data_IF_827543475193
#
_entry.id   IF_827543475193
#
_cell.length_a   1.000
_cell.length_b   1.000
_cell.length_c   1.000
_cell.angle_alpha   90.00
_cell.angle_beta   90.00
_cell.angle_gamma   90.00
#
_symmetry.space_group_name_H-M   'P 1'
#
loop_
_entity.id
_entity.type
_entity.pdbx_description
1 polymer ?
#
# COMPACT_ATOMS: atom_id res chain seq x y z
N UNK A 1 16.66 -18.85 28.14
CA UNK A 1 16.21 -17.72 28.43
C UNK A 1 15.27 -18.98 26.93
N UNK A 2 13.78 -19.20 27.18
CA UNK A 2 13.34 -19.61 26.24
C UNK A 2 12.13 -18.65 25.28
N UNK A 3 13.24 -18.49 23.77
CA UNK A 3 12.80 -18.06 23.14
C UNK A 3 11.47 -18.09 22.75
N UNK A 4 10.29 -17.32 23.52
CA UNK A 4 9.05 -17.24 23.46
C UNK A 4 9.06 -16.48 21.97
N UNK A 5 8.38 -17.15 20.51
CA UNK A 5 7.69 -16.97 19.14
C UNK A 5 7.29 -15.56 19.48
N UNK A 6 7.83 -14.85 18.45
CA UNK A 6 6.74 -13.47 18.59
C UNK A 6 5.18 -13.94 18.20
N UNK A 7 4.43 -13.31 18.53
CA UNK A 7 3.38 -13.07 17.80
C UNK A 7 3.22 -12.09 17.06
N UNK A 8 3.01 -11.92 15.57
CA UNK A 8 3.09 -10.82 14.81
C UNK A 8 1.63 -10.12 15.22
N UNK A 9 0.48 -10.88 15.43
CA UNK A 9 -0.64 -10.30 15.49
C UNK A 9 -0.98 -9.13 16.55
N UNK A 10 -0.54 -9.43 17.32
CA UNK A 10 -0.17 -7.86 18.84
C UNK A 10 0.17 -6.91 18.53
N UNK A 11 0.93 -6.66 17.04
CA UNK A 11 1.42 -5.05 16.40
C UNK A 11 0.57 -4.76 15.45
N UNK A 12 0.50 -3.57 15.41
CA UNK A 12 0.77 -2.45 16.40
C UNK A 12 0.53 -2.45 17.91
N UNK A 13 0.91 -2.18 19.02
CA UNK A 13 0.81 -1.86 20.11
C UNK A 13 -0.75 -0.70 20.10
N UNK A 14 -0.64 -0.40 21.21
CA UNK A 14 -1.45 1.39 21.42
C UNK A 14 -1.38 2.40 20.96
N UNK A 15 -0.02 2.76 21.06
CA UNK A 15 0.84 3.66 20.74
C UNK A 15 1.36 3.64 19.26
N UNK A 16 0.84 2.47 18.20
CA UNK A 16 0.94 2.21 17.48
C UNK A 16 2.61 2.00 16.91
N UNK A 17 3.92 1.43 18.07
CA UNK A 17 4.69 0.69 17.56
C UNK A 17 4.63 -1.01 17.17
N UNK A 18 5.60 -0.86 16.87
CA UNK A 18 6.22 -2.52 16.39
C UNK A 18 7.38 -2.42 17.13
N UNK A 19 7.28 -3.20 18.31
CA UNK A 19 8.79 -3.21 18.97
C UNK A 19 9.21 -1.85 18.86
N UNK A 20 10.14 -1.62 18.58
CA UNK A 20 11.10 -0.21 18.86
C UNK A 20 10.59 0.50 17.54
N UNK A 21 9.67 0.25 16.89
CA UNK A 21 9.53 0.91 15.53
C UNK A 21 8.20 1.60 15.45
N UNK A 22 7.95 2.49 14.81
CA UNK A 22 6.73 3.25 14.37
C UNK A 22 6.73 4.21 15.65
N UNK A 23 4.77 4.32 15.63
CA UNK A 23 4.99 5.43 16.44
C UNK A 23 4.16 6.63 15.50
N UNK A 24 4.56 7.94 15.97
CA UNK A 24 3.91 9.18 15.90
C UNK A 24 4.67 10.45 15.66
N UNK A 25 5.86 10.36 15.14
CA UNK A 25 6.80 11.47 14.88
C UNK A 25 6.33 12.06 14.18
N UNK A 26 5.75 13.58 14.01
CA UNK A 26 4.89 14.77 13.23
C UNK A 26 4.52 16.05 14.14
N UNK A 27 4.38 16.78 13.33
CA UNK A 27 4.14 18.05 13.76
C UNK A 27 2.75 18.18 14.25
N UNK A 28 2.79 18.58 15.79
CA UNK A 28 1.65 18.61 16.30
C UNK A 28 0.54 18.93 15.70
N UNK A 29 0.41 20.07 14.70
CA UNK A 29 -0.73 20.22 13.95
C UNK A 29 -1.61 19.16 13.59
N UNK A 30 -0.76 18.32 13.25
CA UNK A 30 -1.40 16.98 12.62
C UNK A 30 -1.82 15.39 13.31
N UNK A 31 -1.49 16.20 14.85
CA UNK A 31 -2.11 14.80 15.96
C UNK A 31 -3.53 14.58 15.68
N UNK A 32 -4.26 15.58 15.37
CA UNK A 32 -5.45 15.61 15.98
C UNK A 32 -6.38 14.83 14.65
N UNK A 33 -5.41 14.75 13.73
CA UNK A 33 -6.71 14.44 12.08
C UNK A 33 -5.55 12.90 12.24
N UNK A 34 -4.12 12.67 12.85
CA UNK A 34 -4.28 10.94 12.75
C UNK A 34 -4.53 10.16 13.74
N UNK A 35 -5.32 11.01 14.49
CA UNK A 35 -6.26 10.59 16.06
C UNK A 35 -7.77 10.09 15.64
N UNK A 36 -8.12 11.09 14.31
CA UNK A 36 -9.33 10.94 13.98
C UNK A 36 -9.47 9.70 13.07
N UNK A 37 -8.13 9.81 12.53
CA UNK A 37 -8.00 8.66 11.13
C UNK A 37 -8.37 7.25 11.71
N UNK A 38 -6.97 7.15 13.06
CA UNK A 38 -6.97 6.26 14.04
C UNK A 38 -8.61 5.70 14.61
N UNK A 39 -9.30 6.37 14.98
CA UNK A 39 -10.66 6.25 15.31
C UNK A 39 -11.88 5.75 14.27
N UNK A 40 -11.36 6.48 13.16
CA UNK A 40 -12.32 6.13 12.32
C UNK A 40 -11.92 4.46 11.79
N UNK A 41 -10.97 4.09 11.16
CA UNK A 41 -9.93 3.08 11.26
C UNK A 41 -10.56 1.81 11.82
N UNK A 42 -10.55 2.17 13.03
CA UNK A 42 -10.40 1.37 14.05
C UNK A 42 -12.10 0.63 14.16
N UNK A 43 -13.27 1.64 14.28
CA UNK A 43 -14.01 1.24 13.85
C UNK A 43 -14.86 0.72 12.35
N UNK A 44 -14.14 0.95 11.22
CA UNK A 44 -13.98 0.19 9.89
C UNK A 44 -13.34 -0.96 9.71
N UNK A 45 -12.56 -0.86 10.39
CA UNK A 45 -11.74 -2.49 9.96
C UNK A 45 -12.44 -3.66 9.71
N UNK A 46 -13.42 -3.58 11.59
CA UNK A 46 -14.33 -4.14 11.76
C UNK A 46 -16.07 -4.34 11.32
N UNK A 47 -16.11 -3.59 10.32
CA UNK A 47 -17.50 -2.97 9.73
C UNK A 47 -17.82 -3.18 8.37
N UNK A 48 -19.14 -4.51 8.70
CA UNK A 48 -19.46 -5.68 7.84
C UNK A 48 -19.64 -4.78 6.37
N UNK A 49 -20.23 -3.81 6.30
CA UNK A 49 -20.62 -2.36 5.78
C UNK A 49 -19.39 -1.99 4.12
N UNK A 50 -18.56 -1.81 5.39
CA UNK A 50 -17.20 -1.12 4.88
C UNK A 50 -16.80 -2.26 4.26
N UNK A 51 -16.52 -2.99 4.79
CA UNK A 51 -15.51 -4.64 4.26
C UNK A 51 -16.55 -4.36 2.53
N UNK A 52 -17.64 -4.88 2.71
CA UNK A 52 -18.29 -5.36 1.60
C UNK A 52 -17.97 -4.54 0.57
N UNK A 53 -18.17 -3.32 0.66
CA UNK A 53 -17.54 -1.86 -0.39
C UNK A 53 -16.33 -2.42 -0.75
N UNK A 54 -15.61 -2.61 -0.17
CA UNK A 54 -13.81 -2.63 -0.59
C UNK A 54 -13.74 -3.71 -0.89
N UNK A 55 -14.39 -5.41 -0.54
CA UNK A 55 -13.98 -6.23 -1.14
C UNK A 55 -15.25 -6.61 -2.78
N UNK A 56 -16.08 -5.65 -2.97
CA UNK A 56 -16.81 -5.31 -3.90
C UNK A 56 -15.84 -4.97 -5.04
N UNK A 57 -15.05 -3.68 -4.47
CA UNK A 57 -14.13 -2.68 -5.17
C UNK A 57 -13.52 -3.51 -5.63
N UNK A 58 -12.33 -4.29 -4.54
CA UNK A 58 -11.26 -5.34 -5.16
C UNK A 58 -11.79 -6.17 -6.02
N UNK A 59 -12.76 -6.90 -6.45
CA UNK A 59 -13.18 -8.08 -7.12
C UNK A 59 -13.58 -7.26 -8.35
N UNK A 60 -14.67 -6.48 -8.45
CA UNK A 60 -15.07 -6.30 -9.38
C UNK A 60 -14.65 -4.69 -10.57
N UNK A 61 -13.77 -4.20 -9.72
CA UNK A 61 -13.00 -2.78 -10.01
C UNK A 61 -11.66 -3.18 -10.23
N UNK A 62 -11.43 -3.39 -9.38
CA UNK A 62 -9.54 -3.97 -9.09
C UNK A 62 -9.45 -5.21 -10.07
N UNK A 63 -10.21 -6.55 -10.04
CA UNK A 63 -10.23 -7.74 -11.15
C UNK A 63 -9.24 -8.27 -10.15
N UNK A 64 -9.78 -8.64 -8.94
CA UNK A 64 -8.47 -9.33 -7.80
C UNK A 64 -9.83 -11.09 -7.65
N UNK A 65 -9.61 -11.84 -7.64
CA UNK A 65 -8.18 -12.76 -6.94
C UNK A 65 -7.05 -12.02 -7.97
N UNK A 66 -5.86 -11.41 -7.88
CA UNK A 66 -5.09 -12.01 -8.65
C UNK A 66 -5.03 -13.39 -9.27
N UNK A 67 -3.51 -13.50 -10.16
CA UNK A 67 -3.37 -15.11 -10.54
C UNK A 67 -2.40 -14.98 -9.83
N UNK A 68 -2.07 -16.66 -9.10
CA UNK A 68 -0.65 -17.35 -8.92
C UNK A 68 -0.06 -18.10 -9.70
N UNK A 69 0.87 -17.77 -10.79
CA UNK A 69 0.96 -17.93 -12.12
C UNK A 69 1.95 -19.49 -11.71
N UNK A 70 2.41 -20.45 -11.91
CA UNK A 70 3.18 -21.74 -11.99
C UNK A 70 4.66 -21.07 -13.39
N UNK A 71 5.58 -20.72 -13.15
CA UNK A 71 6.34 -20.40 -14.26
C UNK A 71 7.22 -21.45 -14.33
N UNK A 72 6.36 -22.63 -14.94
CA UNK A 72 6.77 -24.10 -15.43
C UNK A 72 8.39 -24.07 -16.32
N UNK A 73 8.18 -23.18 -17.39
CA UNK A 73 10.03 -23.14 -17.71
C UNK A 73 11.14 -22.43 -17.37
N UNK A 74 10.55 -21.59 -16.00
CA UNK A 74 11.49 -21.21 -15.50
C UNK A 74 12.12 -21.98 -13.97
N UNK A 75 11.03 -22.68 -13.55
CA UNK A 75 11.37 -23.88 -13.11
C UNK A 75 12.51 -24.71 -13.09
N UNK A 76 11.94 -25.43 -14.75
CA UNK A 76 12.60 -26.75 -15.15
C UNK A 76 13.81 -25.98 -15.65
N UNK A 77 13.69 -24.55 -15.71
CA UNK A 77 15.21 -24.09 -16.92
C UNK A 77 15.83 -24.18 -15.89
N UNK A 78 16.15 -23.74 -14.05
CA UNK A 78 16.56 -23.53 -13.33
C UNK A 78 16.91 -24.83 -12.89
N UNK A 79 16.54 -25.83 -12.56
CA UNK A 79 16.20 -27.24 -12.08
C UNK A 79 16.41 -27.40 -10.51
N UNK A 80 15.73 -26.19 -9.85
CA UNK A 80 15.97 -26.16 -8.33
C UNK A 80 14.19 -26.03 -7.67
N UNK A 81 14.24 -24.65 -7.17
CA UNK A 81 12.78 -24.32 -6.64
C UNK A 81 11.75 -24.09 -7.76
N UNK A 82 10.29 -24.83 -7.32
CA UNK A 82 9.16 -24.38 -7.87
C UNK A 82 8.30 -23.09 -8.30
N UNK A 83 8.77 -22.41 -9.11
CA UNK A 83 8.67 -20.70 -8.67
C UNK A 83 7.36 -20.21 -9.45
N UNK A 84 6.63 -20.15 -8.17
CA UNK A 84 4.79 -19.26 -8.87
C UNK A 84 5.46 -17.80 -8.57
N UNK A 85 4.32 -16.76 -9.47
CA UNK A 85 4.26 -15.85 -9.54
C UNK A 85 3.13 -14.62 -8.99
N UNK A 86 2.53 -14.17 -8.29
CA UNK A 86 1.75 -13.56 -7.47
C UNK A 86 1.95 -12.24 -8.78
N UNK A 87 0.70 -12.15 -9.48
CA UNK A 87 0.77 -11.14 -10.95
C UNK A 87 -0.51 -10.33 -10.07
N UNK A 88 0.46 -9.27 -9.20
CA UNK A 88 -0.30 -7.88 -8.81
C UNK A 88 -0.03 -7.06 -10.01
N UNK A 89 0.63 -7.06 -12.05
CA UNK A 89 0.85 -6.62 -12.34
C UNK A 89 -0.59 -6.62 -13.15
N UNK A 90 -1.48 -7.73 -12.76
CA UNK A 90 -2.52 -7.98 -14.13
C UNK A 90 -3.79 -6.51 -13.04
N UNK A 91 -3.47 -6.75 -11.65
CA UNK A 91 -4.63 -5.46 -11.47
C UNK A 91 -4.98 -4.58 -12.17
N UNK A 92 -5.89 -4.01 -11.84
CA UNK A 92 -5.98 -2.33 -12.58
C UNK A 92 -5.45 -1.53 -11.93
N UNK A 93 -4.69 -0.43 -13.38
CA UNK A 93 -3.48 0.30 -12.94
C UNK A 93 -1.80 0.26 -12.85
N UNK A 94 -2.17 -1.78 -12.97
CA UNK A 94 -0.95 -2.44 -13.23
C UNK A 94 -0.23 -2.72 -12.11
N UNK A 95 -0.31 -2.74 -10.75
CA UNK A 95 0.18 -2.49 -9.64
C UNK A 95 -0.42 -3.16 -8.57
N UNK A 96 0.35 -3.55 -6.97
CA UNK A 96 -0.41 -3.73 -5.79
C UNK A 96 -0.79 -2.52 -5.41
N UNK A 97 -0.34 -1.23 -6.27
CA UNK A 97 -0.74 0.27 -5.24
C UNK A 97 -1.95 0.19 -5.05
N UNK A 98 -3.26 -0.19 -6.03
CA UNK A 98 -4.47 0.07 -6.39
C UNK A 98 -5.02 -0.80 -4.91
N UNK A 99 -4.79 -1.75 -4.56
CA UNK A 99 -5.38 -2.38 -3.27
C UNK A 99 -5.61 -1.45 -1.96
N UNK A 100 -4.28 -0.66 -1.69
CA UNK A 100 -4.16 0.42 -0.48
C UNK A 100 -4.90 1.91 -0.96
N UNK A 101 -4.74 2.08 -1.85
CA UNK A 101 -5.86 3.29 -2.24
C UNK A 101 -7.45 3.58 -2.38
N UNK A 102 -7.66 2.31 -2.72
CA UNK A 102 -9.22 2.17 -2.66
C UNK A 102 -9.59 1.70 -0.73
N UNK A 103 -8.77 0.98 -0.34
CA UNK A 103 -9.16 1.46 1.26
C UNK A 103 -9.12 2.34 2.04
N UNK A 104 -8.44 3.38 1.42
CA UNK A 104 -7.41 4.65 1.96
C UNK A 104 -8.65 5.74 1.42
N UNK A 105 -9.18 5.65 -0.12
CA UNK A 105 -10.17 6.81 -0.41
C UNK A 105 -11.86 6.60 0.01
N UNK A 106 -12.22 5.13 0.84
CA UNK A 106 -12.95 4.74 1.15
C UNK A 106 -13.08 5.46 2.42
N UNK A 107 -11.90 5.45 2.92
CA UNK A 107 -11.79 6.03 4.03
C UNK A 107 -12.11 7.85 4.43
N UNK A 108 -11.37 7.77 3.06
CA UNK A 108 -10.93 9.82 3.32
C UNK A 108 -13.22 10.31 2.73
N UNK A 109 -13.55 9.51 2.10
CA UNK A 109 -15.06 9.84 1.69
C UNK A 109 -15.80 9.38 3.20
N UNK A 110 -15.50 8.74 3.98
CA UNK A 110 -16.49 8.62 5.20
C UNK A 110 -16.21 9.48 6.34
N UNK A 111 -14.78 10.01 6.12
CA UNK A 111 -14.48 11.11 6.46
C UNK A 111 -15.01 12.48 6.37
N UNK A 112 -15.08 12.67 5.19
CA UNK A 112 -16.47 13.97 4.39
C UNK A 112 -14.94 14.69 3.96
N UNK A 113 -14.02 14.26 3.50
CA UNK A 113 -12.90 14.80 2.79
C UNK A 113 -13.23 14.90 1.23
N UNK A 114 -12.88 15.86 0.93
CA UNK A 114 -13.27 16.24 -0.54
C UNK A 114 -11.68 16.23 -1.83
N UNK A 115 -11.47 16.31 -1.19
CA UNK A 115 -9.39 16.26 -1.85
C UNK A 115 -8.44 15.60 -1.21
N UNK A 116 -7.90 14.61 -2.37
CA UNK A 116 -6.94 13.40 -2.19
C UNK A 116 -5.52 13.83 -2.31
N UNK A 117 -5.02 14.05 -1.49
CA UNK A 117 -3.75 14.23 -2.05
C UNK A 117 -1.85 12.81 -2.02
N UNK A 118 -1.33 12.70 -2.82
CA UNK A 118 -0.56 11.92 -2.76
C UNK A 118 1.52 12.50 -2.94
N UNK A 119 2.18 11.07 -3.00
CA UNK A 119 3.51 11.64 -3.06
C UNK A 119 3.54 10.51 -3.96
N UNK A 120 4.54 10.52 -5.03
CA UNK A 120 4.97 9.23 -5.48
C UNK A 120 6.71 9.63 -6.56
N UNK A 121 7.07 8.40 -6.17
CA UNK A 121 8.25 8.42 -7.18
C UNK A 121 7.76 7.71 -8.60
N UNK A 122 8.16 6.54 -8.55
CA UNK A 122 8.13 5.87 -9.95
C UNK A 122 6.60 6.22 -10.75
N UNK A 123 5.57 6.64 -10.10
CA UNK A 123 4.25 6.94 -10.45
C UNK A 123 3.25 5.92 -10.28
N UNK A 124 3.65 4.89 -9.77
CA UNK A 124 2.33 4.13 -9.73
C UNK A 124 1.69 3.91 -8.61
N UNK A 125 1.57 4.63 -7.60
CA UNK A 125 1.31 4.93 -6.50
C UNK A 125 0.42 6.25 -6.83
N UNK A 126 1.00 7.18 -7.58
CA UNK A 126 0.13 8.71 -7.83
C UNK A 126 -1.10 7.99 -9.16
N UNK A 127 -0.63 6.99 -10.29
CA UNK A 127 -1.81 6.61 -10.89
C UNK A 127 -2.53 5.77 -10.20
N UNK A 128 -2.56 5.34 -9.28
CA UNK A 128 -3.50 4.44 -8.04
C UNK A 128 -4.50 5.33 -7.69
N UNK A 129 -3.68 6.34 -7.10
CA UNK A 129 -4.68 7.72 -5.93
C UNK A 129 -5.20 8.12 -7.16
N UNK A 130 -4.69 8.91 -8.25
CA UNK A 130 -5.74 9.31 -9.22
C UNK A 130 -6.78 8.55 -9.83
N UNK A 131 -6.61 7.16 -9.90
CA UNK A 131 -7.42 6.06 -10.74
C UNK A 131 -8.80 6.51 -10.08
N UNK A 132 -8.63 6.50 -8.54
CA UNK A 132 -9.39 6.17 -7.26
C UNK A 132 -9.97 7.30 -7.29
N UNK A 133 -9.17 8.61 -7.04
CA UNK A 133 -10.05 10.31 -6.96
C UNK A 133 -10.64 9.97 -7.78
N UNK A 134 -10.61 9.61 -8.89
CA UNK A 134 -11.67 10.24 -10.76
C UNK A 134 -12.73 9.18 -10.21
N UNK A 135 -12.86 7.91 -10.07
CA UNK A 135 -13.30 7.32 -9.48
C UNK A 135 -14.81 7.49 -8.87
N UNK A 136 -14.12 8.27 -7.29
CA UNK A 136 -14.96 9.02 -6.52
C UNK A 136 -14.96 10.37 -6.32
N UNK A 137 -14.89 10.97 -7.59
CA UNK A 137 -15.46 12.49 -7.79
C UNK A 137 -14.26 13.26 -7.20
N UNK A 138 -13.41 13.17 -6.38
CA UNK A 138 -12.79 13.95 -5.68
C UNK A 138 -11.30 14.42 -6.30
N UNK A 139 -11.04 15.32 -5.91
CA UNK A 139 -10.16 16.60 -6.26
C UNK A 139 -9.00 15.52 -5.85
N UNK A 140 -7.61 15.76 -7.09
CA UNK A 140 -6.57 15.25 -6.48
C UNK A 140 -5.68 15.47 -6.76
N UNK A 141 -4.51 16.06 -5.90
CA UNK A 141 -3.05 16.43 -6.36
C UNK A 141 -1.91 15.23 -5.82
N UNK A 142 -1.20 14.89 -6.74
CA UNK A 142 -0.04 13.94 -6.86
C UNK A 142 1.53 15.08 -6.97
N UNK A 143 1.98 14.75 -5.72
CA UNK A 143 3.78 15.68 -5.87
C UNK A 143 4.93 14.55 -6.43
N UNK A 144 5.45 15.11 -6.82
CA UNK A 144 6.41 14.08 -7.68
C UNK A 144 7.85 14.67 -7.91
N UNK A 145 8.75 14.29 -7.36
CA UNK A 145 10.58 14.68 -7.36
C UNK A 145 10.51 15.41 -9.37
N UNK A 146 10.82 16.58 -9.50
CA UNK A 146 11.25 17.05 -11.11
C UNK A 146 11.45 15.99 -11.88
N UNK A 147 12.89 15.69 -11.25
CA UNK A 147 13.55 14.16 -12.46
C UNK A 147 12.61 13.13 -12.38
N UNK A 148 11.76 12.38 -11.48
CA UNK A 148 10.90 11.85 -11.61
C UNK A 148 9.90 11.44 -12.78
N UNK A 149 9.28 13.31 -12.77
CA UNK A 149 8.27 13.64 -13.76
C UNK A 149 8.72 13.03 -14.74
N UNK A 150 10.24 13.42 -15.55
CA UNK A 150 10.86 13.39 -16.67
C UNK A 150 11.32 11.65 -16.80
N UNK A 151 11.69 11.03 -16.26
CA UNK A 151 11.50 9.57 -16.04
C UNK A 151 10.84 8.97 -16.53
N UNK A 152 9.68 9.16 -15.82
CA UNK A 152 8.33 8.71 -15.62
C UNK A 152 6.98 9.37 -16.42
N UNK A 153 7.59 9.97 -17.38
CA UNK A 153 6.50 10.93 -18.20
C UNK A 153 5.20 9.94 -18.78
N UNK A 154 4.86 9.19 -18.62
CA UNK A 154 4.02 7.89 -19.31
C UNK A 154 2.90 8.27 -17.76
N UNK A 155 3.71 7.52 -16.75
CA UNK A 155 2.16 7.59 -15.54
C UNK A 155 2.24 9.52 -15.48
N UNK A 156 3.02 10.41 -15.61
CA UNK A 156 2.26 11.76 -15.20
C UNK A 156 1.50 11.86 -16.67
N UNK A 157 1.57 11.45 -17.46
CA UNK A 157 0.28 11.47 -18.64
C UNK A 157 -0.87 10.84 -18.39
N UNK A 158 -0.92 9.64 -18.03
CA UNK A 158 -1.36 8.80 -17.07
C UNK A 158 -2.90 9.60 -15.48
N UNK A 159 -1.61 9.94 -14.81
CA UNK A 159 -2.21 10.78 -13.72
C UNK A 159 -3.27 12.19 -14.40
N UNK A 160 -2.76 12.90 -15.02
CA UNK A 160 -3.04 14.06 -15.63
C UNK A 160 -4.47 13.64 -16.57
N UNK A 161 -4.33 12.75 -17.34
CA UNK A 161 -5.61 12.14 -18.14
C UNK A 161 -6.76 11.49 -17.08
N UNK A 162 -6.44 11.24 -15.66
CA UNK A 162 -7.44 10.71 -14.67
C UNK A 162 -7.97 11.78 -13.97
N UNK A 163 -7.29 13.23 -14.33
CA UNK A 163 -8.28 14.82 -14.17
C UNK A 163 -6.83 14.90 -12.80
N UNK A 164 -6.13 14.15 -12.05
CA UNK A 164 -5.17 14.85 -10.99
C UNK A 164 -4.27 16.42 -11.33
N UNK A 165 -4.04 16.59 -10.87
CA UNK A 165 -2.79 18.05 -10.82
C UNK A 165 -1.46 16.97 -9.96
N UNK A 166 -0.44 16.94 -11.34
CA UNK A 166 0.77 16.49 -10.37
C UNK A 166 2.00 18.05 -10.50
N UNK A 167 2.33 17.84 -9.35
CA UNK A 167 3.52 18.95 -9.03
C UNK A 167 4.79 18.98 -9.14
N UNK A 168 5.41 19.13 -10.18
CA UNK A 168 6.61 18.52 -9.84
C UNK A 168 7.51 19.20 -9.01
N UNK A 169 8.36 18.88 -8.05
CA UNK A 169 9.30 19.14 -6.80
C UNK A 169 10.31 19.79 -7.37
N UNK A 170 10.58 20.78 -7.05
CA UNK A 170 12.38 21.34 -7.88
C UNK A 170 13.42 21.44 -6.76
N UNK A 171 12.85 21.33 -4.97
CA UNK A 171 13.80 21.01 -3.54
C UNK A 171 15.03 20.07 -4.16
N UNK A 172 15.91 19.97 -2.88
CA UNK A 172 16.25 18.97 -2.81
C UNK A 172 17.15 18.12 -4.32
N UNK A 173 17.03 17.08 -3.74
CA UNK A 173 17.02 15.52 -4.70
C UNK A 173 16.11 15.83 -5.97
N UNK A 174 15.09 16.25 -5.96
CA UNK A 174 14.29 16.60 -6.74
C UNK A 174 13.62 14.92 -7.28
N UNK A 175 13.56 14.10 -6.03
CA UNK A 175 12.99 12.51 -6.01
C UNK A 175 11.75 12.51 -4.63
N UNK A 176 11.54 11.07 -4.46
CA UNK A 176 10.28 10.70 -3.49
C UNK A 176 10.65 11.62 -2.33
N UNK A 177 11.48 11.78 -1.50
CA UNK A 177 11.86 12.04 -0.53
C UNK A 177 11.32 13.43 -0.01
N UNK A 178 11.66 14.69 -1.32
CA UNK A 178 11.11 15.81 -1.88
C UNK A 178 9.73 15.85 -2.17
N UNK A 179 9.09 14.94 -3.10
CA UNK A 179 7.64 14.77 -2.80
C UNK A 179 7.12 14.92 -1.59
N UNK A 180 7.84 14.04 -0.82
CA UNK A 180 7.13 13.27 0.64
C UNK A 180 6.71 14.58 1.42
N UNK A 181 7.89 15.63 1.87
CA UNK A 181 8.46 16.79 2.31
C UNK A 181 6.83 17.83 1.74
N UNK A 182 6.80 17.71 0.47
CA UNK A 182 5.71 18.78 0.04
C UNK A 182 4.56 18.56 0.22
N UNK A 183 4.24 17.24 -0.07
CA UNK A 183 2.87 16.49 0.52
C UNK A 183 2.50 16.78 1.73
N UNK A 184 3.49 16.78 2.71
CA UNK A 184 3.36 16.88 4.55
C UNK A 184 3.14 18.24 4.20
N UNK A 185 3.92 18.83 3.80
CA UNK A 185 3.43 20.46 3.69
C UNK A 185 1.64 20.70 3.29
N UNK A 186 1.32 20.72 2.26
CA UNK A 186 0.03 20.81 1.98
C UNK A 186 -0.88 19.96 2.85
N UNK A 187 -0.72 19.09 3.09
CA UNK A 187 -1.48 18.30 4.09
C UNK A 187 -1.43 18.83 5.74
N UNK A 188 -0.63 19.94 6.23
CA UNK A 188 -0.80 20.27 7.09
C UNK A 188 -1.27 21.67 7.09
N UNK A 189 -1.30 22.13 5.51
CA UNK A 189 -2.06 23.35 5.31
C UNK A 189 -3.35 22.97 5.26
N UNK A 190 -3.86 22.25 4.94
CA UNK A 190 -5.08 22.10 4.22
C UNK A 190 -5.83 20.57 4.94
N UNK A 191 -5.37 20.56 6.51
CA UNK A 191 -6.23 19.17 7.10
C UNK A 191 -7.05 19.12 6.98
N UNK A 192 -8.32 19.94 7.58
CA UNK A 192 -9.31 19.59 7.29
C UNK A 192 -9.95 19.00 6.38
N UNK A 193 -10.08 19.38 5.23
CA UNK A 193 -10.11 19.38 3.58
C UNK A 193 -9.63 18.31 2.68
N UNK A 194 -8.92 17.80 3.23
CA UNK A 194 -7.93 17.18 2.52
C UNK A 194 -6.96 15.49 3.15
N UNK A 195 -7.34 14.79 2.45
CA UNK A 195 -7.08 13.45 3.03
C UNK A 195 -5.40 12.90 2.66
N UNK A 196 -4.50 12.92 3.09
CA UNK A 196 -3.25 12.16 2.40
C UNK A 196 -3.13 10.74 2.80
N UNK A 197 -3.39 9.89 0.89
CA UNK A 197 -2.87 9.03 1.05
C UNK A 197 -1.66 8.23 0.56
N UNK A 198 -1.15 7.94 1.42
CA UNK A 198 0.52 7.26 1.72
C UNK A 198 0.38 5.72 1.48
N UNK A 199 0.97 5.80 0.08
CA UNK A 199 1.12 4.67 -0.68
C UNK A 199 2.27 3.32 -0.26
N UNK A 200 2.66 3.31 1.25
CA UNK A 200 3.95 2.46 1.40
C UNK A 200 3.66 2.08 3.25
N UNK A 201 4.24 1.33 3.62
CA UNK A 201 4.04 1.05 5.14
C UNK A 201 4.94 1.94 5.93
N UNK A 202 4.85 3.44 5.58
CA UNK A 202 5.96 4.25 6.74
C UNK A 202 4.89 5.28 6.94
N UNK A 203 5.45 6.11 7.58
CA UNK A 203 4.98 7.62 7.96
C UNK A 203 4.04 7.03 9.74
N UNK A 204 3.06 7.87 10.07
CA UNK A 204 3.30 8.14 11.21
C UNK A 204 1.72 7.14 11.14
N UNK A 205 1.46 6.35 12.69
CA UNK A 205 0.86 5.68 13.04
C UNK A 205 -0.35 6.47 13.02
N UNK A 206 -1.91 6.16 12.06
CA UNK A 206 -2.43 4.52 12.03
C UNK A 206 -1.74 4.11 10.59
N UNK A 207 -0.97 4.95 9.56
CA UNK A 207 -0.34 4.58 8.46
C UNK A 207 -0.05 3.22 8.20
N UNK A 208 1.05 2.81 8.34
CA UNK A 208 2.01 1.55 8.57
C UNK A 208 0.70 0.51 8.63
N UNK A 209 -0.07 0.44 9.58
CA UNK A 209 -1.53 -0.60 9.97
C UNK A 209 -1.83 -0.36 8.77
N UNK A 210 -2.73 0.92 8.09
CA UNK A 210 -3.79 0.58 7.73
C UNK A 210 -3.45 0.34 6.44
N UNK A 211 -1.57 0.45 5.92
CA UNK A 211 -0.95 0.01 4.47
C UNK A 211 -1.01 -1.64 4.55
N UNK A 212 -0.27 -2.15 5.75
CA UNK A 212 -0.40 -3.29 5.73
C UNK A 212 -1.60 -4.05 5.91
N UNK A 213 -2.75 -3.62 6.25
CA UNK A 213 -3.94 -4.63 6.41
C UNK A 213 -4.34 -4.35 5.03
N UNK A 214 -4.56 -3.49 4.12
CA UNK A 214 -5.21 -3.46 3.35
C UNK A 214 -4.49 -3.85 1.86
N UNK A 215 -2.81 -4.23 1.78
CA UNK A 215 -2.39 -5.18 0.95
C UNK A 215 -1.92 -6.45 1.25
N UNK A 216 -2.45 -6.81 2.51
CA UNK A 216 -2.67 -8.43 3.36
C UNK A 216 -3.34 -8.61 2.31
N UNK A 217 -3.96 -8.76 1.57
CA UNK A 217 -4.98 -9.52 0.37
C UNK A 217 -4.35 -9.91 -0.23
N UNK A 218 -3.19 -9.73 -0.86
CA UNK A 218 -1.89 -10.58 -1.32
C UNK A 218 -1.52 -11.63 -0.85
N UNK A 219 -1.29 -11.54 0.47
CA UNK A 219 -0.60 -13.31 0.99
C UNK A 219 -2.08 -14.15 1.46
N UNK A 220 -3.19 -13.16 1.66
CA UNK A 220 -4.39 -14.16 1.46
C UNK A 220 -4.74 -14.71 0.74
N UNK A 221 -4.60 -14.34 -0.64
CA UNK A 221 -4.70 -14.74 -2.02
C UNK A 221 -4.02 -16.03 -2.08
N UNK A 222 -2.62 -15.61 -2.10
CA UNK A 222 -1.52 -16.12 -2.60
C UNK A 222 -1.44 -17.82 -1.35
N UNK A 223 -1.60 -17.57 0.10
CA UNK A 223 -2.06 -18.58 1.06
C UNK A 223 -2.86 -19.71 0.42
N UNK A 224 -3.89 -19.03 -0.10
CA UNK A 224 -5.48 -20.15 -0.42
C UNK A 224 -4.47 -20.50 -1.77
N UNK A 225 -4.40 -19.79 -2.49
CA UNK A 225 -3.87 -20.28 -3.63
C UNK A 225 -2.98 -21.05 -4.31
N UNK A 226 -1.48 -20.95 -3.39
CA UNK A 226 -0.45 -21.91 -3.34
C UNK A 226 -0.86 -23.62 -2.99
N UNK A 227 -1.65 -23.28 -1.67
CA UNK A 227 -2.57 -24.34 -1.24
C UNK A 227 -2.89 -25.80 -1.89
N UNK A 228 -4.01 -25.10 -2.91
CA UNK A 228 -5.18 -25.43 -4.39
C UNK A 228 -3.79 -26.00 -5.49
N UNK A 229 -3.23 -25.40 -5.98
CA UNK A 229 -2.09 -25.59 -6.60
C UNK A 229 -0.75 -26.36 -6.17
N UNK A 230 -0.66 -26.77 -5.69
CA UNK A 230 0.82 -27.07 -4.87
C UNK A 230 0.69 -28.35 -3.73
N UNK A 231 -0.70 -27.80 -3.05
CA UNK A 231 -1.37 -29.19 -1.78
C UNK A 231 -0.41 -28.42 -0.65
N UNK A 232 0.53 -27.59 -0.58
CA UNK A 232 1.45 -27.33 0.80
C UNK A 232 1.61 -25.60 0.83
N UNK A 233 1.80 -25.44 1.84
CA UNK A 233 2.33 -23.75 1.77
C UNK A 233 4.11 -23.85 1.12
N UNK A 234 4.70 -22.59 1.19
CA UNK A 234 5.97 -22.34 0.10
C UNK A 234 6.67 -22.30 0.71
N UNK A 235 8.05 -22.88 0.26
CA UNK A 235 8.83 -22.78 1.39
C UNK A 235 9.97 -21.69 1.18
N UNK A 236 9.31 -20.60 0.63
CA UNK A 236 10.39 -19.39 0.63
C UNK A 236 8.96 -18.35 -0.09
N UNK A 237 8.94 -17.10 0.59
CA UNK A 237 8.19 -15.95 -0.37
C UNK A 237 9.19 -14.88 -0.28
N UNK A 238 9.54 -14.44 -1.85
CA UNK A 238 10.42 -13.42 -2.23
C UNK A 238 9.46 -12.22 -2.69
N UNK A 239 9.63 -11.56 -2.17
CA UNK A 239 9.63 -9.75 -2.83
C UNK A 239 10.57 -9.13 -3.23
N UNK A 240 10.93 -8.23 -3.75
CA UNK A 240 11.05 -6.51 -4.31
C UNK A 240 11.00 -5.67 -3.09
N UNK A 241 11.35 -4.79 -2.08
CA UNK A 241 11.10 -3.69 -1.23
C UNK A 241 11.67 -2.35 -2.05
N UNK A 242 10.54 -1.49 -1.61
CA UNK A 242 10.80 -0.46 -1.66
C UNK A 242 10.45 0.52 -0.94
N UNK A 243 8.98 1.09 -0.40
CA UNK A 243 8.33 1.33 0.88
C UNK A 243 8.03 0.38 1.58
N UNK A 244 7.99 -0.91 1.23
CA UNK A 244 7.84 -2.47 1.97
C UNK A 244 6.33 -2.52 1.52
N UNK A 245 5.42 -1.86 0.96
CA UNK A 245 3.45 -2.05 0.65
C UNK A 245 3.35 -3.68 0.08
N UNK A 246 4.48 -3.37 -0.74
CA UNK A 246 4.20 -5.12 -1.96
C UNK A 246 4.55 -6.20 -0.47
N UNK A 247 6.27 -6.14 -0.03
CA UNK A 247 6.79 -7.22 0.51
C UNK A 247 5.48 -7.41 1.81
N UNK A 248 5.22 -6.15 2.69
CA UNK A 248 4.28 -7.02 3.94
C UNK A 248 3.24 -7.06 3.52
N UNK A 249 2.46 -6.98 2.15
CA UNK A 249 0.78 -7.46 2.47
C UNK A 249 1.35 -9.09 1.91
N UNK A 250 2.21 -9.66 1.59
CA UNK A 250 2.40 -10.49 0.95
C UNK A 250 3.40 -11.89 2.13
N UNK A 251 3.80 -10.64 2.76
CA UNK A 251 4.57 -11.88 4.21
C UNK A 251 3.77 -11.76 5.28
N UNK A 252 2.48 -10.57 6.02
CA UNK A 252 1.99 -10.48 6.74
C UNK A 252 1.28 -11.70 7.37
N UNK A 253 0.43 -12.35 5.83
CA UNK A 253 -0.35 -13.31 6.16
C UNK A 253 0.51 -14.42 6.88
N UNK A 254 1.99 -14.84 6.56
CA UNK A 254 2.62 -15.75 6.97
C UNK A 254 3.34 -16.07 7.99
N UNK A 255 3.34 -14.71 8.40
CA UNK A 255 4.18 -14.28 9.35
C UNK A 255 4.41 -15.08 10.59
N UNK A 256 3.53 -16.05 11.14
CA UNK A 256 3.41 -16.90 11.74
C UNK A 256 3.58 -18.41 11.23
N UNK A 257 4.12 -18.81 10.12
CA UNK A 257 4.42 -19.78 9.58
C UNK A 257 6.21 -20.00 9.57
N UNK A 258 6.27 -20.47 10.96
CA UNK A 258 7.77 -20.88 10.81
C UNK A 258 8.49 -21.28 9.99
N UNK A 259 8.34 -22.29 9.19
CA UNK A 259 8.53 -23.04 8.03
C UNK A 259 8.47 -22.53 6.86
N UNK A 260 7.97 -21.30 6.35
CA UNK A 260 8.30 -20.43 5.59
C UNK A 260 9.15 -19.18 5.79
N UNK A 261 10.08 -19.40 4.64
CA UNK A 261 11.40 -18.37 4.70
C UNK A 261 10.97 -17.04 4.19
N UNK A 262 11.09 -15.97 4.05
CA UNK A 262 10.57 -14.68 3.99
C UNK A 262 12.46 -13.89 3.42
N UNK A 263 12.16 -13.43 2.07
CA UNK A 263 13.31 -12.22 1.91
C UNK A 263 13.04 -11.82 0.82
N UNK A 264 13.26 -10.33 1.66
CA UNK A 264 13.39 -8.98 1.13
C UNK A 264 14.16 -8.55 0.34
N UNK A 265 14.31 -8.18 -1.16
CA UNK A 265 15.14 -7.94 -2.01
C UNK A 265 15.04 -6.24 -2.13
N UNK A 266 16.51 -5.82 -1.88
CA UNK A 266 16.37 -4.40 -1.78
C UNK A 266 17.33 -3.82 -3.47
N UNK A 267 17.00 -3.04 -3.54
CA UNK A 267 17.92 -2.64 -5.01
C UNK A 267 19.03 -1.30 -4.48
#
# INVERSE_FOLDING_TARGET
QQNQAIDYTQFPDAQGHFGIHGGRFVSETLMAALEDLESLYGRMKNDAQFLAEFDRDLAYYVGRPSPLYHAERWSQHLGGAQIYLKREDLNHTGSHKVNNTIGQALLAKLSGKKRIIAETGAGQHGVATATIAARLGMECVVYMGAEDVKRQAMNVYRMRLLGATVVPVQSGSKTLKDAMNEAMRDWVTNVDSTYYVIGTVAGPHPYPQLVRDFQSIIGREARRQIQEQAGRLPDALVACVGGGSNAMGLFYPFLNDQDVKMYGVEA
#
